data_IF_951789095648
#
_entry.id   IF_951789095648
#
_cell.length_a   1.000
_cell.length_b   1.000
_cell.length_c   1.000
_cell.angle_alpha   90.00
_cell.angle_beta   90.00
_cell.angle_gamma   90.00
#
_symmetry.space_group_name_H-M   'P 1'
#
loop_
_entity.id
_entity.type
_entity.pdbx_description
1 polymer ?
#
# COMPACT_ATOMS: atom_id res chain seq x y z
N UNK A 1 -22.62 -7.19 -17.96
CA UNK A 1 -22.30 -7.64 -16.79
C UNK A 1 -20.49 -7.59 -16.89
N UNK A 2 -19.75 -6.86 -16.86
CA UNK A 2 -18.10 -7.22 -16.63
C UNK A 2 -17.66 -8.39 -15.85
N UNK A 3 -16.38 -8.92 -15.84
CA UNK A 3 -16.30 -9.41 -15.17
C UNK A 3 -15.23 -8.53 -14.35
N UNK A 4 -14.67 -8.49 -13.60
CA UNK A 4 -13.84 -8.02 -12.60
C UNK A 4 -11.87 -8.36 -12.68
N UNK A 5 -11.44 -6.94 -13.38
CA UNK A 5 -9.74 -7.65 -12.99
C UNK A 5 -9.61 -8.17 -11.67
N UNK A 6 -8.50 -8.81 -11.78
CA UNK A 6 -7.81 -9.08 -9.77
C UNK A 6 -7.47 -7.59 -9.16
N UNK A 7 -6.93 -6.80 -9.97
CA UNK A 7 -6.78 -5.43 -9.41
C UNK A 7 -8.25 -4.97 -8.77
N UNK A 8 -9.07 -4.72 -9.68
CA UNK A 8 -10.16 -4.44 -9.40
C UNK A 8 -10.95 -4.88 -8.21
N UNK A 9 -11.15 -6.16 -8.31
CA UNK A 9 -11.50 -7.01 -6.94
C UNK A 9 -11.07 -6.56 -6.04
N UNK A 10 -10.03 -6.65 -5.63
CA UNK A 10 -8.83 -6.11 -4.77
C UNK A 10 -9.04 -4.83 -4.25
N UNK A 11 -8.96 -3.43 -4.71
CA UNK A 11 -9.57 -2.37 -4.82
C UNK A 11 -10.83 -2.42 -4.10
N UNK A 12 -12.03 -2.67 -4.78
CA UNK A 12 -13.17 -2.75 -4.47
C UNK A 12 -13.51 -3.46 -3.44
N UNK A 13 -12.49 -4.44 -2.76
CA UNK A 13 -12.81 -5.21 -1.91
C UNK A 13 -13.00 -4.47 -0.49
N UNK A 14 -11.13 -3.39 -0.68
CA UNK A 14 -11.03 -2.26 0.29
C UNK A 14 -12.32 -1.46 0.59
N UNK A 15 -12.45 -0.84 -0.22
CA UNK A 15 -13.84 -0.44 -0.28
C UNK A 15 -14.77 -0.38 0.22
N UNK A 16 -15.53 -1.74 -0.06
CA UNK A 16 -16.67 -2.57 0.68
C UNK A 16 -16.30 -3.46 1.67
N UNK A 17 -15.60 -3.71 2.45
CA UNK A 17 -15.45 -5.04 3.38
C UNK A 17 -15.17 -3.75 4.54
N UNK A 18 -14.17 -2.78 4.16
CA UNK A 18 -14.01 -1.87 5.71
C UNK A 18 -14.70 -1.49 6.70
N UNK A 19 -14.62 -1.03 7.51
CA UNK A 19 -15.69 -0.51 8.65
C UNK A 19 -15.00 0.61 9.26
N UNK A 20 -15.73 1.96 8.87
CA UNK A 20 -15.14 3.56 9.66
C UNK A 20 -15.47 3.20 10.68
N UNK A 21 -14.02 3.60 11.18
CA UNK A 21 -13.29 4.87 10.36
C UNK A 21 -11.89 3.92 10.14
N UNK A 22 -11.97 2.80 9.76
CA UNK A 22 -10.97 2.13 9.40
C UNK A 22 -10.67 2.29 7.96
N UNK A 23 -9.66 1.97 7.50
CA UNK A 23 -9.15 2.48 5.99
C UNK A 23 -9.13 1.12 5.64
N UNK A 24 -8.44 0.32 6.49
CA UNK A 24 -8.03 -1.37 5.41
C UNK A 24 -9.14 -1.90 5.91
N UNK A 25 -8.43 -3.28 5.50
CA UNK A 25 -9.10 -4.81 5.80
C UNK A 25 -8.18 -5.65 6.44
N UNK A 26 -8.76 -6.67 6.97
CA UNK A 26 -8.11 -7.64 7.44
C UNK A 26 -8.13 -8.53 6.42
N UNK A 27 -6.98 -9.05 6.23
CA UNK A 27 -7.23 -10.12 4.38
C UNK A 27 -8.03 -11.32 5.21
N UNK A 28 -8.07 -12.01 6.09
CA UNK A 28 -8.51 -13.23 6.93
C UNK A 28 -9.82 -12.96 7.28
N UNK A 29 -9.78 -11.87 8.20
CA UNK A 29 -11.17 -11.79 9.03
C UNK A 29 -12.31 -11.23 8.19
N UNK A 30 -12.06 -10.40 7.71
CA UNK A 30 -12.93 -9.58 6.34
C UNK A 30 -13.77 -10.70 5.71
N UNK A 31 -12.86 -11.67 5.41
CA UNK A 31 -13.57 -12.69 4.51
C UNK A 31 -12.76 -12.32 2.65
N UNK A 32 -12.18 -10.94 2.79
CA UNK A 32 -11.51 -11.00 1.78
C UNK A 32 -10.58 -12.22 0.97
N UNK A 33 -9.49 -13.21 1.43
CA UNK A 33 -9.42 -14.40 0.93
C UNK A 33 -9.87 -15.18 0.53
N UNK A 34 -11.09 -15.75 1.43
CA UNK A 34 -12.06 -16.64 0.62
C UNK A 34 -13.16 -16.11 -0.55
N UNK A 35 -13.43 -14.64 -0.45
CA UNK A 35 -13.94 -14.08 -1.81
C UNK A 35 -13.57 -14.56 -2.74
N UNK A 36 -12.08 -14.00 -3.03
CA UNK A 36 -11.23 -14.14 -3.94
C UNK A 36 -11.07 -14.89 -4.71
N UNK A 37 -10.72 -16.31 -3.32
CA UNK A 37 -10.60 -17.51 -4.34
C UNK A 37 -11.69 -18.26 -4.66
N UNK A 38 -13.24 -17.48 -4.52
CA UNK A 38 -14.71 -18.15 -5.16
C UNK A 38 -14.89 -17.18 -6.26
N UNK A 39 -13.84 -16.27 -6.38
CA UNK A 39 -14.31 -15.45 -7.54
C UNK A 39 -13.18 -15.92 -8.55
N UNK A 40 -12.17 -15.77 -8.47
CA UNK A 40 -10.70 -16.33 -9.15
C UNK A 40 -10.00 -17.76 -8.88
N UNK A 41 -11.16 -18.77 -9.28
CA UNK A 41 -10.79 -19.60 -8.12
C UNK A 41 -8.98 -20.76 -8.46
N UNK A 42 -8.61 -19.88 -10.05
CA UNK A 42 -7.05 -20.39 -10.47
C UNK A 42 -6.32 -19.69 -9.94
N UNK A 43 -6.49 -18.65 -8.87
CA UNK A 43 -5.72 -17.54 -8.70
C UNK A 43 -5.28 -17.52 -7.20
N UNK A 44 -4.00 -16.92 -6.72
CA UNK A 44 -4.02 -16.77 -5.26
C UNK A 44 -4.15 -15.52 -4.56
N UNK A 45 -5.07 -15.24 -3.80
CA UNK A 45 -4.99 -13.56 -3.47
C UNK A 45 -3.74 -13.05 -2.75
N UNK A 46 -2.89 -14.21 -2.20
CA UNK A 46 -1.46 -13.98 -1.63
C UNK A 46 -0.61 -13.26 -2.64
N UNK A 47 -0.56 -14.35 -3.44
CA UNK A 47 0.18 -13.68 -4.97
C UNK A 47 0.13 -12.27 -5.72
N UNK A 48 -1.47 -12.08 -5.73
CA UNK A 48 -1.50 -11.21 -6.38
C UNK A 48 -1.78 -9.65 -5.74
N UNK A 49 -2.05 -10.12 -4.63
CA UNK A 49 -1.85 -8.76 -3.50
C UNK A 49 -0.63 -8.09 -3.33
N UNK A 50 0.82 -9.93 -3.26
CA UNK A 50 1.91 -9.09 -3.32
C UNK A 50 2.34 -8.40 -4.65
N UNK A 51 1.96 -8.53 -6.01
CA UNK A 51 2.39 -8.07 -6.97
C UNK A 51 1.41 -6.92 -7.10
N UNK A 52 0.24 -6.54 -6.53
CA UNK A 52 -0.16 -4.97 -6.36
C UNK A 52 0.64 -4.54 -5.71
N UNK A 53 1.29 -4.77 -4.49
CA UNK A 53 2.04 -4.39 -3.58
C UNK A 53 3.55 -3.46 -4.32
N UNK A 54 3.78 -4.54 -4.77
CA UNK A 54 4.94 -4.72 -5.70
C UNK A 54 4.73 -2.98 -7.34
N UNK A 55 3.64 -2.94 -7.40
CA UNK A 55 2.99 -2.41 -8.23
C UNK A 55 2.85 -0.98 -7.90
N UNK A 56 2.78 -0.82 -6.32
CA UNK A 56 2.44 0.63 -5.87
C UNK A 56 0.90 0.67 -5.60
N UNK A 57 -0.11 -0.23 -5.79
CA UNK A 57 -1.32 0.08 -6.01
C UNK A 57 -2.21 -0.16 -4.62
N UNK A 58 -1.46 -0.90 -3.93
CA UNK A 58 -1.80 -1.10 -2.15
C UNK A 58 -0.41 -1.34 -1.21
N UNK A 59 -1.39 -1.50 -0.12
CA UNK A 59 0.15 -1.59 0.77
C UNK A 59 -0.45 -2.59 2.09
N UNK A 60 0.24 -3.25 2.49
CA UNK A 60 -0.03 -4.46 3.32
C UNK A 60 0.85 -3.89 4.62
N UNK A 61 -0.18 -4.36 5.79
CA UNK A 61 0.89 -4.38 7.21
C UNK A 61 0.46 -5.76 7.99
N UNK A 62 1.44 -5.92 8.38
CA UNK A 62 1.37 -7.68 9.02
C UNK A 62 0.82 -7.29 10.30
N UNK A 63 -0.28 -7.97 10.40
CA UNK A 63 -0.92 -7.95 12.13
C UNK A 63 -1.36 -9.47 12.29
N UNK A 64 -1.76 -9.52 13.40
CA UNK A 64 -2.20 -11.02 14.00
C UNK A 64 -2.91 -12.01 12.87
N UNK A 65 -2.18 -12.93 12.62
CA UNK A 65 -3.68 -13.60 12.07
C UNK A 65 -3.92 -13.34 10.53
N UNK A 66 -2.78 -12.38 10.17
CA UNK A 66 -2.36 -11.84 8.47
C UNK A 66 -2.22 -10.67 8.30
N UNK A 67 -2.73 -9.61 7.07
CA UNK A 67 -2.03 -8.50 6.78
C UNK A 67 -3.58 -7.95 7.21
N UNK A 68 -3.24 -6.57 6.85
CA UNK A 68 -4.35 -5.23 6.92
C UNK A 68 -4.04 -4.92 5.19
N UNK A 69 -5.06 -4.60 4.49
CA UNK A 69 -4.59 -4.52 3.07
C UNK A 69 -5.09 -2.76 3.12
N UNK A 70 -5.10 -1.99 2.49
CA UNK A 70 -5.05 -0.75 2.14
C UNK A 70 -4.95 -0.26 1.03
N UNK A 71 -5.66 0.78 0.56
CA UNK A 71 -5.46 1.12 -0.71
C UNK A 71 -3.86 1.84 -0.47
N UNK A 72 -3.10 2.09 -1.47
CA UNK A 72 -1.32 2.94 -1.23
C UNK A 72 -2.13 4.18 -0.68
N UNK A 73 -2.47 5.21 -1.17
CA UNK A 73 -2.51 6.58 -0.93
C UNK A 73 -3.34 6.61 0.15
N UNK A 74 -3.81 5.72 1.31
CA UNK A 74 -5.20 5.42 2.67
C UNK A 74 -4.11 4.76 3.56
N UNK A 75 -2.80 4.14 3.39
CA UNK A 75 -2.12 3.62 4.19
C UNK A 75 -1.74 4.33 5.27
N UNK A 76 -1.60 4.11 6.30
CA UNK A 76 -0.96 4.69 7.25
C UNK A 76 0.43 5.30 7.16
N UNK A 77 0.71 6.73 7.84
CA UNK A 77 1.89 7.41 6.98
C UNK A 77 2.15 7.75 5.83
N UNK A 78 1.22 7.63 4.63
CA UNK A 78 1.42 7.48 3.25
C UNK A 78 1.48 9.44 3.24
N UNK A 79 0.76 10.29 4.32
CA UNK A 79 0.78 11.78 3.93
C UNK A 79 2.25 12.10 4.09
N UNK A 80 2.89 11.36 5.32
CA UNK A 80 4.60 11.88 6.24
C UNK A 80 5.60 11.33 4.95
N UNK A 81 5.03 9.99 4.41
CA UNK A 81 5.99 9.64 3.70
C UNK A 81 5.94 10.43 2.28
N UNK A 82 5.03 11.48 1.83
CA UNK A 82 4.64 12.19 0.56
C UNK A 82 5.01 12.95 0.69
N UNK A 83 5.16 13.98 1.93
CA UNK A 83 5.72 14.66 2.49
C UNK A 83 7.46 14.95 2.27
N UNK A 84 7.90 14.06 2.83
CA UNK A 84 8.79 13.83 3.37
C UNK A 84 9.41 13.64 1.98
N UNK A 85 9.39 12.78 1.21
CA UNK A 85 9.78 12.62 -0.32
C UNK A 85 10.03 14.02 -1.15
N UNK A 86 8.59 14.94 -0.91
CA UNK A 86 8.55 16.34 -1.71
C UNK A 86 9.72 17.28 -1.01
N UNK A 87 10.29 16.75 -0.31
CA UNK A 87 11.28 17.54 0.39
C UNK A 87 12.42 17.41 -0.08
N UNK A 88 12.84 16.28 -0.11
CA UNK A 88 13.96 15.50 -0.88
C UNK A 88 14.28 15.47 -2.33
N UNK A 89 12.89 15.97 -2.82
CA UNK A 89 13.15 16.42 -4.36
C UNK A 89 12.71 17.50 -4.57
N UNK A 90 12.76 18.36 -3.64
CA UNK A 90 12.87 19.75 -4.05
C UNK A 90 13.79 20.28 -4.80
N UNK A 91 13.36 21.11 -5.46
CA UNK A 91 14.92 22.08 -6.43
C UNK A 91 15.23 22.67 -4.86
N UNK A 92 16.44 22.98 -5.12
CA UNK A 92 16.75 24.31 -4.39
C UNK A 92 18.46 23.65 -3.88
N UNK A 93 19.44 24.79 -3.33
CA UNK A 93 20.33 24.25 -2.31
C UNK A 93 20.12 23.28 -1.51
N UNK A 94 20.52 22.04 -1.93
CA UNK A 94 20.97 20.93 -0.63
C UNK A 94 22.03 21.60 0.76
N UNK A 95 21.22 21.12 1.55
CA UNK A 95 21.44 21.73 2.89
C UNK A 95 23.07 21.03 3.43
N UNK A 96 23.19 20.71 2.34
CA UNK A 96 23.73 20.33 2.26
C UNK A 96 24.07 19.67 2.25
N UNK A 97 24.20 19.45 1.65
CA UNK A 97 24.59 19.20 1.17
C UNK A 97 24.43 19.39 1.14
N UNK A 98 24.72 19.39 1.51
CA UNK A 98 25.28 19.48 1.65
C UNK A 98 25.24 18.87 1.71
N UNK A 99 25.55 19.17 2.00
CA UNK A 99 26.51 18.54 2.09
C UNK A 99 26.61 18.31 2.29
N UNK A 100 27.30 18.30 2.32
CA UNK A 100 27.75 18.00 2.18
C UNK A 100 27.75 17.68 2.51
N UNK A 101 28.72 18.16 3.02
CA UNK A 101 29.40 17.89 2.82
C UNK A 101 29.37 17.79 3.48
N UNK A 102 30.10 17.79 3.92
CA UNK A 102 30.48 17.70 3.87
C UNK A 102 30.36 17.51 4.28
N UNK A 103 31.05 18.27 4.49
CA UNK A 103 31.29 17.55 4.63
C UNK A 103 31.62 17.73 4.27
N UNK A 104 31.98 18.22 4.99
CA UNK A 104 32.43 17.79 4.57
C UNK A 104 32.50 17.73 5.16
N UNK A 105 32.61 17.88 5.83
CA UNK A 105 32.88 17.55 6.03
C UNK A 105 32.41 17.10 5.90
N UNK A 106 32.45 17.19 6.68
CA UNK A 106 32.51 16.90 6.23
C UNK A 106 31.28 16.09 6.42
N UNK A 107 32.39 16.40 7.16
CA UNK A 107 31.49 15.97 6.75
C UNK A 107 31.53 15.92 7.36
#
# INVERSE_FOLDING_TARGET
MGDLSPEEFVLRSIERLRKPPYKGIHTVYSGFNEAFRKYFPLLDPVTVVSQLVSEGKVTIRPVRGGVVLYKASEAPGYANAQLALDKILADGPSDAQQETPTNDKLL
#
